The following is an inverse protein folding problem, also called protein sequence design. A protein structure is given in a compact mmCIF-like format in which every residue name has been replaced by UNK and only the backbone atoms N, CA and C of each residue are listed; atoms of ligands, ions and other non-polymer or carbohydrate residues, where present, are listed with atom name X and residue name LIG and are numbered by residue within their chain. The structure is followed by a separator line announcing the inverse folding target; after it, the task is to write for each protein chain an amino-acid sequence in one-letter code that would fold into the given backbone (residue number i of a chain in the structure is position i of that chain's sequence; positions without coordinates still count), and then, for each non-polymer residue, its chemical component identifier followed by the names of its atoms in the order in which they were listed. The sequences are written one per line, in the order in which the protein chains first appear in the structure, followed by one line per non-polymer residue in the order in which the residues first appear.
data_IF_672553374944
#
_entry.id   IF_672553374944
#
_cell.length_a   1.000
_cell.length_b   1.000
_cell.length_c   1.000
_cell.angle_alpha   90.00
_cell.angle_beta   90.00
_cell.angle_gamma   90.00
#
_symmetry.space_group_name_H-M   'P 1'
#
loop_
_entity.id
_entity.type
_entity.pdbx_description
1 polymer ?
#
# COMPACT_ATOMS: atom_id res chain seq x y z
N UNK A 1 50.18 -38.13 26.33
CA UNK A 1 48.96 -37.69 26.11
C UNK A 1 49.27 -36.23 26.00
N UNK A 2 49.47 -35.52 24.91
CA UNK A 2 47.87 -34.52 25.33
C UNK A 2 47.31 -34.11 23.42
N UNK A 3 46.45 -34.73 23.62
CA UNK A 3 45.67 -33.95 21.70
C UNK A 3 45.28 -32.48 22.31
N UNK A 4 45.75 -31.61 22.20
CA UNK A 4 45.38 -29.88 22.34
C UNK A 4 44.79 -29.84 20.86
N UNK A 5 43.01 -30.30 20.54
CA UNK A 5 42.20 -29.90 20.22
C UNK A 5 42.28 -28.49 19.44
N UNK A 6 42.55 -27.97 18.27
CA UNK A 6 42.50 -27.09 17.92
C UNK A 6 40.74 -26.35 17.84
N UNK A 7 40.80 -25.22 19.04
CA UNK A 7 39.58 -24.54 19.15
C UNK A 7 39.87 -23.32 18.36
N UNK A 8 39.97 -22.69 17.52
CA UNK A 8 40.50 -22.06 16.92
C UNK A 8 39.56 -21.83 15.59
N UNK A 9 39.80 -23.07 14.90
CA UNK A 9 39.13 -23.99 13.86
C UNK A 9 37.56 -24.10 13.75
N UNK A 10 37.03 -24.24 14.88
CA UNK A 10 36.05 -24.71 15.10
C UNK A 10 34.66 -23.23 14.80
N UNK A 11 35.24 -22.06 15.00
CA UNK A 11 34.84 -20.67 15.27
C UNK A 11 34.66 -19.83 13.92
N UNK A 12 35.95 -19.88 13.11
CA UNK A 12 35.80 -19.51 11.72
C UNK A 12 34.58 -20.36 11.10
N UNK A 13 34.50 -21.82 11.26
CA UNK A 13 33.90 -22.72 10.43
C UNK A 13 32.36 -22.38 10.69
N UNK A 14 32.17 -22.16 12.49
CA UNK A 14 31.19 -21.72 12.46
C UNK A 14 30.27 -20.75 12.15
N UNK A 15 31.14 -19.47 12.21
CA UNK A 15 30.76 -17.88 11.26
C UNK A 15 30.33 -18.08 9.97
N UNK A 16 31.62 -18.53 9.42
CA UNK A 16 30.82 -19.32 7.93
C UNK A 16 29.45 -19.61 7.69
N UNK A 17 28.91 -20.62 7.70
CA UNK A 17 27.63 -21.63 8.04
C UNK A 17 26.79 -20.59 8.37
N UNK A 18 26.87 -19.49 9.33
CA UNK A 18 25.60 -18.63 9.69
C UNK A 18 25.99 -17.54 8.85
N UNK A 19 26.75 -16.93 8.31
CA UNK A 19 26.79 -15.86 7.42
C UNK A 19 26.18 -16.74 5.74
N UNK A 20 26.35 -18.03 5.42
CA UNK A 20 25.73 -18.24 4.55
C UNK A 20 24.44 -18.86 4.55
N UNK A 21 23.86 -19.61 5.89
CA UNK A 21 22.53 -19.30 5.93
C UNK A 21 21.96 -18.23 6.04
N UNK A 22 22.35 -16.79 6.49
CA UNK A 22 21.52 -15.45 6.86
C UNK A 22 21.58 -15.09 4.71
N UNK A 23 22.65 -15.40 4.58
CA UNK A 23 22.54 -14.58 3.04
C UNK A 23 21.07 -15.92 2.32
N UNK A 24 21.04 -17.12 2.66
CA UNK A 24 20.35 -17.80 1.79
C UNK A 24 18.92 -17.36 2.42
N UNK A 25 18.46 -17.74 3.63
CA UNK A 25 17.06 -16.59 4.41
C UNK A 25 16.96 -15.15 3.88
N UNK A 26 18.24 -14.38 3.30
CA UNK A 26 18.04 -12.90 2.91
C UNK A 26 17.37 -12.64 1.32
N UNK A 27 17.92 -13.92 0.82
CA UNK A 27 17.71 -14.07 -0.82
C UNK A 27 16.12 -14.45 -1.04
N UNK A 28 15.59 -15.74 -0.11
CA UNK A 28 14.22 -16.33 0.36
C UNK A 28 13.06 -15.52 0.57
N UNK A 29 13.60 -14.16 1.68
CA UNK A 29 12.90 -13.09 2.00
C UNK A 29 12.94 -12.11 0.87
N UNK A 30 13.59 -11.60 0.15
CA UNK A 30 13.94 -10.28 -0.75
C UNK A 30 13.24 -10.56 -1.72
N UNK A 31 13.48 -12.56 -2.37
CA UNK A 31 13.34 -12.25 -3.68
C UNK A 31 11.48 -13.07 -3.68
N UNK A 32 11.18 -13.95 -2.84
CA UNK A 32 10.15 -14.21 -2.58
C UNK A 32 8.86 -12.99 -2.31
N UNK A 33 9.97 -11.95 -1.28
CA UNK A 33 8.55 -10.97 -0.76
C UNK A 33 8.43 -10.09 -2.40
N UNK A 34 9.53 -9.70 -3.52
CA UNK A 34 9.53 -8.93 -4.21
C UNK A 34 8.48 -9.96 -5.32
N UNK A 35 8.53 -11.11 -5.45
CA UNK A 35 7.78 -12.02 -6.29
C UNK A 35 6.37 -12.13 -6.61
N UNK A 36 6.08 -12.13 -4.60
CA UNK A 36 4.58 -12.04 -4.02
C UNK A 36 3.90 -10.10 -4.83
N UNK A 37 5.17 -9.17 -3.93
CA UNK A 37 4.37 -8.14 -4.22
C UNK A 37 3.91 -7.76 -6.25
N UNK A 38 5.16 -8.20 -6.67
CA UNK A 38 4.95 -8.13 -8.23
C UNK A 38 3.69 -8.43 -8.28
N UNK A 39 3.12 -10.06 -8.03
CA UNK A 39 1.60 -10.53 -8.25
C UNK A 39 0.58 -9.95 -7.47
N UNK A 40 0.65 -9.36 -6.61
CA UNK A 40 -0.45 -8.84 -5.97
C UNK A 40 -1.02 -7.48 -6.04
N UNK A 41 0.58 -6.80 -6.11
CA UNK A 41 0.23 -5.28 -6.64
C UNK A 41 0.96 -4.55 -8.15
N UNK A 42 -0.15 -3.55 -8.50
CA UNK A 42 0.26 -3.37 -10.00
C UNK A 42 0.59 -1.61 -9.65
N UNK A 43 1.36 -1.16 -10.01
CA UNK A 43 1.87 0.27 -10.16
C UNK A 43 0.69 1.15 -11.52
N UNK A 44 0.33 1.97 -11.23
CA UNK A 44 -0.30 3.00 -12.09
C UNK A 44 -0.07 4.01 -12.33
N UNK A 45 0.03 5.14 -13.39
CA UNK A 45 0.07 6.73 -13.38
C UNK A 45 -0.90 7.19 -13.24
N UNK A 46 -1.74 7.96 -12.22
CA UNK A 46 -2.45 9.29 -12.50
C UNK A 46 -2.79 10.03 -13.34
N UNK A 47 -3.27 10.29 -14.44
CA UNK A 47 -3.48 11.21 -15.17
C UNK A 47 -4.22 12.55 -14.97
N UNK A 48 -4.95 12.89 -13.83
CA UNK A 48 -5.80 13.81 -13.37
C UNK A 48 -5.82 13.76 -12.30
N UNK A 49 -6.39 15.34 -11.61
CA UNK A 49 -6.39 15.73 -10.43
C UNK A 49 -7.63 15.49 -9.73
N UNK A 50 -8.21 14.69 -10.28
CA UNK A 50 -9.66 14.62 -9.27
C UNK A 50 -9.40 13.45 -8.12
N UNK A 51 -8.61 13.13 -7.53
CA UNK A 51 -8.27 12.45 -6.75
C UNK A 51 -7.58 13.52 -5.50
N UNK A 52 -7.18 14.64 -5.88
CA UNK A 52 -6.62 15.88 -5.49
C UNK A 52 -7.13 16.06 -3.87
N UNK A 53 -6.76 16.33 -2.57
CA UNK A 53 -5.25 16.39 -2.96
C UNK A 53 -4.63 14.74 -1.63
N UNK A 54 -5.53 13.60 -2.31
CA UNK A 54 -5.29 12.61 -1.52
C UNK A 54 -3.78 11.76 -2.64
N UNK A 55 -4.56 12.14 -3.90
CA UNK A 55 -3.36 11.48 -4.91
C UNK A 55 -3.60 12.70 -6.07
N UNK A 56 -2.51 13.33 -6.52
CA UNK A 56 -2.50 14.08 -7.49
C UNK A 56 -1.47 13.58 -9.01
N UNK A 57 -2.27 14.38 -9.72
CA UNK A 57 -1.75 13.88 -11.52
C UNK A 57 -0.04 13.89 -11.50
N UNK A 58 0.26 12.85 -12.02
CA UNK A 58 1.43 12.33 -12.08
C UNK A 58 1.77 11.18 -10.87
N UNK A 59 1.19 11.04 -9.69
CA UNK A 59 1.73 9.93 -9.31
C UNK A 59 1.77 8.69 -9.69
N UNK A 60 2.41 7.78 -9.02
CA UNK A 60 2.69 6.69 -9.10
C UNK A 60 1.98 5.53 -8.00
N UNK A 61 0.52 5.11 -8.41
CA UNK A 61 0.16 4.55 -6.74
C UNK A 61 0.34 2.86 -7.24
N UNK A 62 0.52 2.18 -6.32
CA UNK A 62 0.46 0.84 -5.82
C UNK A 62 -0.86 0.46 -5.55
N UNK A 63 -1.41 -0.10 -6.59
CA UNK A 63 -3.13 -1.12 -6.01
C UNK A 63 -2.59 -2.37 -6.11
N UNK A 64 -3.81 -2.91 -5.15
CA UNK A 64 -3.09 -4.07 -4.75
C UNK A 64 -4.96 -4.70 -6.17
N UNK A 65 -4.34 -5.89 -6.60
CA UNK A 65 -5.39 -6.57 -7.62
C UNK A 65 -6.30 -7.31 -6.22
N UNK A 66 -7.83 -7.03 -6.76
CA UNK A 66 -8.80 -7.22 -5.51
C UNK A 66 -10.03 -7.21 -6.54
N UNK A 67 -10.96 -7.91 -6.21
CA UNK A 67 -12.27 -7.85 -7.02
C UNK A 67 -13.15 -7.48 -6.42
N UNK A 68 -14.09 -6.41 -6.97
CA UNK A 68 -15.04 -5.50 -6.46
C UNK A 68 -15.70 -6.57 -5.34
N UNK A 69 -15.49 -8.10 -4.88
CA UNK A 69 -16.05 -8.45 -3.49
C UNK A 69 -15.68 -8.11 -2.36
N UNK A 70 -14.63 -7.54 -2.23
CA UNK A 70 -13.91 -6.92 -0.84
C UNK A 70 -13.85 -6.19 -0.26
N UNK A 71 -13.98 -5.27 -1.35
CA UNK A 71 -14.16 -3.84 -2.09
C UNK A 71 -15.39 -3.05 -0.53
N UNK A 72 -14.97 -1.95 0.08
CA UNK A 72 -15.37 -1.34 1.49
C UNK A 72 -15.81 0.09 1.18
N UNK A 73 -16.72 0.58 1.80
CA UNK A 73 -16.52 1.91 1.72
C UNK A 73 -15.38 2.79 2.57
N UNK A 74 -15.19 4.28 1.63
CA UNK A 74 -13.53 4.26 1.66
C UNK A 74 -12.99 4.38 1.09
N UNK A 75 -12.97 3.02 0.38
CA UNK A 75 -11.51 2.47 0.15
C UNK A 75 -11.48 3.75 -1.72
N UNK A 76 -10.11 3.03 -1.92
CA UNK A 76 -10.13 4.26 -3.23
C UNK A 76 -9.67 3.00 -4.53
N UNK A 77 -10.45 3.26 -5.64
CA UNK A 77 -10.28 1.77 -6.67
C UNK A 77 -9.73 2.47 -7.63
N UNK A 78 -8.73 1.18 -8.30
CA UNK A 78 -8.73 1.56 -9.88
C UNK A 78 -10.22 0.48 -10.33
N UNK A 79 -10.80 1.35 -11.50
CA UNK A 79 -11.65 0.41 -12.82
C UNK A 79 -11.56 1.02 -13.62
N UNK A 80 -12.96 0.28 -14.99
CA UNK A 80 -12.80 0.79 -16.21
C UNK A 80 -14.12 0.91 -16.46
N UNK A 81 -14.86 1.77 -17.07
CA UNK A 81 -16.42 1.96 -16.90
C UNK A 81 -16.71 2.65 -18.09
N UNK A 82 -16.71 1.69 -19.51
CA UNK A 82 -17.34 2.06 -20.73
C UNK A 82 -18.03 3.38 -20.88
N UNK A 83 -19.32 3.44 -20.13
CA UNK A 83 -20.04 4.50 -20.04
C UNK A 83 -19.46 6.05 -19.87
N UNK A 84 -18.05 5.95 -18.79
CA UNK A 84 -17.51 7.07 -18.59
C UNK A 84 -16.42 7.76 -19.04
N UNK A 85 -15.72 6.82 -20.15
CA UNK A 85 -15.03 6.81 -21.17
C UNK A 85 -14.26 5.58 -21.43
N UNK A 86 -13.27 5.25 -22.30
CA UNK A 86 -12.34 4.01 -22.40
C UNK A 86 -11.09 4.00 -21.77
N UNK A 87 -10.96 5.05 -20.93
CA UNK A 87 -9.84 4.33 -20.00
C UNK A 87 -9.66 3.99 -18.59
N UNK A 88 -8.52 3.92 -17.51
CA UNK A 88 -8.47 3.54 -16.07
C UNK A 88 -8.90 4.72 -15.39
N UNK A 89 -9.69 4.53 -14.58
CA UNK A 89 -10.20 6.07 -13.57
C UNK A 89 -9.68 5.37 -11.96
N UNK A 90 -9.62 6.76 -11.37
CA UNK A 90 -9.04 6.67 -9.63
C UNK A 90 -10.37 7.56 -9.30
N UNK A 91 -10.74 6.73 -8.14
CA UNK A 91 -12.17 7.54 -7.18
C UNK A 91 -12.48 6.90 -6.08
N UNK A 92 -12.50 7.33 -5.34
CA UNK A 92 -13.33 7.11 -4.04
C UNK A 92 -14.68 6.16 -3.74
N UNK A 93 -14.42 5.40 -2.87
CA UNK A 93 -15.94 4.68 -2.73
C UNK A 93 -16.81 5.04 -1.71
N UNK A 94 -17.68 6.07 -1.77
CA UNK A 94 -18.38 6.64 -0.81
C UNK A 94 -19.68 5.38 -0.50
N UNK A 95 -20.26 4.83 -1.34
CA UNK A 95 -21.38 4.09 -1.01
C UNK A 95 -21.59 2.44 -1.53
N UNK A 96 -22.08 1.54 -1.06
CA UNK A 96 -22.22 0.19 -1.89
C UNK A 96 -23.45 -0.16 -1.81
N UNK A 97 -23.72 -1.24 -2.60
CA UNK A 97 -24.87 -1.84 -2.80
C UNK A 97 -25.98 -2.19 -1.83
N UNK A 98 -27.01 -1.00 -1.38
CA UNK A 98 -28.15 -0.96 -0.38
C UNK A 98 -28.15 -0.07 0.58
N UNK A 99 -26.95 0.79 0.19
CA UNK A 99 -26.71 1.86 1.06
C UNK A 99 -27.86 3.36 0.19
N UNK A 100 -28.74 4.39 0.87
CA UNK A 100 -29.44 5.57 0.22
C UNK A 100 -27.79 6.96 0.36
N UNK A 101 -27.42 7.45 -0.63
CA UNK A 101 -26.18 8.34 -0.44
C UNK A 101 -26.85 9.65 -0.44
N UNK A 102 -26.99 10.85 -0.10
CA UNK A 102 -27.40 12.12 -0.65
C UNK A 102 -26.33 13.27 0.31
N UNK A 103 -26.47 14.39 -0.52
CA UNK A 103 -25.79 15.98 -0.49
C UNK A 103 -26.35 17.09 -0.53
N UNK A 104 -26.27 17.62 0.49
CA UNK A 104 -25.41 17.84 1.56
C UNK A 104 -26.16 18.69 2.70
N UNK A 105 -25.90 17.64 3.58
CA UNK A 105 -26.74 18.11 4.63
C UNK A 105 -25.82 18.80 5.47
N UNK A 106 -26.15 20.52 5.48
CA UNK A 106 -24.74 21.16 6.76
C UNK A 106 -23.61 20.88 5.85
N UNK A 107 -23.40 20.91 4.60
CA UNK A 107 -21.98 20.61 3.80
C UNK A 107 -21.25 19.47 3.87
N UNK A 108 -22.27 18.24 4.99
CA UNK A 108 -21.65 17.06 4.92
C UNK A 108 -22.46 16.14 3.69
N UNK A 109 -21.45 15.21 3.50
CA UNK A 109 -22.03 13.84 2.87
C UNK A 109 -22.80 12.64 3.76
N UNK A 110 -24.05 12.30 3.38
CA UNK A 110 -24.65 11.49 4.02
C UNK A 110 -24.48 9.88 3.56
N UNK A 111 -25.11 9.06 4.54
CA UNK A 111 -24.52 7.84 4.03
C UNK A 111 -25.56 6.98 4.56
N UNK A 112 -27.08 6.78 4.27
CA UNK A 112 -27.83 5.89 5.04
C UNK A 112 -28.36 7.33 6.91
N UNK A 113 -28.16 7.83 6.07
CA UNK A 113 -29.09 9.13 7.07
C UNK A 113 -27.81 9.59 7.84
N UNK A 114 -26.72 9.02 8.02
CA UNK A 114 -25.30 9.33 8.67
C UNK A 114 -24.63 10.36 8.32
N UNK A 115 -23.95 11.44 8.93
CA UNK A 115 -22.87 12.68 8.35
C UNK A 115 -21.47 11.37 8.23
N UNK A 116 -21.11 11.79 7.28
CA UNK A 116 -19.98 11.61 7.05
C UNK A 116 -18.46 12.23 6.96
N UNK A 117 -17.62 12.21 8.08
CA UNK A 117 -15.96 12.93 8.31
C UNK A 117 -15.33 12.27 6.97
N UNK A 118 -14.92 13.32 6.34
CA UNK A 118 -14.12 13.03 5.07
C UNK A 118 -12.80 14.14 5.47
N UNK A 119 -12.04 13.46 6.30
CA UNK A 119 -10.43 14.18 6.50
C UNK A 119 -9.42 13.68 5.09
N UNK A 120 -10.09 13.38 3.76
CA UNK A 120 -9.12 13.51 2.74
C UNK A 120 -9.40 14.57 1.96
N UNK A 121 -10.66 15.29 1.98
CA UNK A 121 -11.00 16.05 1.38
C UNK A 121 -10.14 17.52 2.08
N UNK A 122 -9.67 18.87 0.75
CA UNK A 122 -9.42 19.87 1.65
C UNK A 122 -9.79 20.87 2.37
N UNK A 123 -8.71 21.14 3.25
CA UNK A 123 -9.48 22.02 4.72
C UNK A 123 -10.57 23.55 3.60
N UNK A 124 -11.48 23.07 4.25
CA UNK A 124 -12.64 23.88 4.37
C UNK A 124 -13.63 23.62 2.23
N UNK A 125 -12.97 23.02 1.58
CA UNK A 125 -14.35 22.29 0.66
C UNK A 125 -15.69 21.58 1.18
N UNK A 126 -16.12 21.85 0.99
CA UNK A 126 -17.49 21.45 0.99
C UNK A 126 -17.40 19.94 0.08
N UNK A 127 -18.12 18.64 1.18
CA UNK A 127 -18.31 17.57 0.96
C UNK A 127 -19.13 17.65 -0.48
N UNK A 128 -19.95 17.90 -1.18
CA UNK A 128 -20.14 17.76 -2.72
C UNK A 128 -19.98 19.30 -3.43
N UNK A 129 -19.87 19.88 -4.81
CA UNK A 129 -19.93 21.32 -5.85
C UNK A 129 -21.91 20.47 -6.14
N UNK A 130 -22.32 19.39 -6.32
CA UNK A 130 -23.57 18.94 -6.97
C UNK A 130 -24.09 18.72 -6.03
N UNK A 131 -25.62 19.13 -6.16
CA UNK A 131 -26.57 18.24 -5.35
C UNK A 131 -26.76 16.89 -5.37
N UNK A 132 -26.89 15.48 -4.63
CA UNK A 132 -26.99 14.69 -4.84
C UNK A 132 -28.17 14.25 -4.26
N UNK A 133 -29.39 14.58 -4.86
CA UNK A 133 -30.18 13.47 -4.51
C UNK A 133 -30.40 12.52 -3.39
N UNK A 134 -31.16 11.99 -2.99
CA UNK A 134 -31.08 10.42 -2.07
C UNK A 134 -31.59 9.41 -3.14
N UNK A 135 -30.43 8.86 -3.18
CA UNK A 135 -30.12 7.82 -4.05
C UNK A 135 -30.09 6.30 -3.60
N UNK A 136 -30.87 5.13 -3.43
CA UNK A 136 -30.14 4.02 -3.29
C UNK A 136 -29.63 3.70 -4.34
N UNK A 137 -28.42 3.13 -3.81
CA UNK A 137 -27.31 2.42 -4.62
C UNK A 137 -27.51 0.93 -4.73
N UNK A 138 -27.69 0.14 -6.40
CA UNK A 138 -28.44 -0.65 -6.45
C UNK A 138 -27.31 -1.77 -5.97
N UNK A 139 -27.90 -2.75 -5.27
CA UNK A 139 -27.13 -4.10 -5.26
C UNK A 139 -26.30 -4.62 -6.13
N UNK A 140 -25.02 -4.68 -6.00
CA UNK A 140 -23.63 -5.42 -6.47
C UNK A 140 -23.10 -4.16 -6.94
N UNK A 141 -23.44 -2.75 -7.12
CA UNK A 141 -22.73 -1.55 -7.84
C UNK A 141 -22.01 -1.00 -5.93
N UNK A 142 -20.89 0.14 -6.68
CA UNK A 142 -21.06 1.36 -6.00
C UNK A 142 -20.86 2.72 -6.33
N UNK A 143 -21.17 3.47 -5.36
CA UNK A 143 -21.04 5.03 -5.83
C UNK A 143 -19.82 5.66 -5.49
N UNK A 144 -19.25 5.76 -6.50
CA UNK A 144 -17.85 6.37 -6.61
C UNK A 144 -17.66 7.98 -6.70
N UNK A 145 -17.03 8.99 -5.69
CA UNK A 145 -16.87 10.22 -5.88
C UNK A 145 -14.83 10.51 -5.98
N UNK A 146 -15.12 11.51 -6.34
CA UNK A 146 -13.47 12.46 -6.52
C UNK A 146 -12.91 12.45 -4.95
N UNK A 147 -11.83 13.17 -4.73
CA UNK A 147 -11.29 13.26 -3.42
C UNK A 147 -11.43 15.17 -4.09
N UNK A 148 -11.35 15.20 -5.15
CA UNK A 148 -11.56 16.59 -5.80
C UNK A 148 -12.95 16.85 -6.29
N UNK A 149 -13.88 17.28 -4.93
CA UNK A 149 -14.92 16.83 -5.45
C UNK A 149 -16.03 18.33 -6.41
N UNK A 150 -14.86 19.18 -7.06
CA UNK A 150 -15.38 20.41 -7.70
C UNK A 150 -15.12 19.97 -9.30
N UNK A 151 -14.36 19.64 -9.47
CA UNK A 151 -13.50 19.04 -10.74
C UNK A 151 -13.77 18.02 -11.15
N UNK A 152 -13.95 16.83 -10.41
CA UNK A 152 -14.43 15.18 -10.82
C UNK A 152 -15.21 14.97 -11.40
N UNK A 153 -15.07 14.27 -12.51
CA UNK A 153 -16.38 13.54 -13.31
C UNK A 153 -16.25 12.08 -13.02
N UNK A 154 -17.40 12.03 -11.74
CA UNK A 154 -17.34 11.00 -11.34
C UNK A 154 -19.24 10.65 -11.32
N UNK A 155 -19.46 9.80 -9.89
CA UNK A 155 -20.88 9.16 -9.87
C UNK A 155 -22.16 10.57 -10.15
N UNK A 156 -21.98 11.54 -9.60
CA UNK A 156 -22.72 12.54 -9.62
C UNK A 156 -23.03 13.34 -11.34
N UNK A 157 -22.00 13.27 -12.10
CA UNK A 157 -21.97 13.25 -13.36
C UNK A 157 -22.63 12.24 -14.33
N UNK A 158 -23.31 11.47 -13.87
CA UNK A 158 -23.96 10.47 -14.16
C UNK A 158 -25.13 10.06 -13.60
N UNK A 159 -25.50 10.45 -12.75
CA UNK A 159 -26.81 10.29 -12.15
C UNK A 159 -28.25 9.75 -12.64
N UNK A 160 -28.56 10.58 -13.86
CA UNK A 160 -29.51 10.18 -14.87
C UNK A 160 -29.23 9.13 -16.04
N UNK A 161 -28.33 8.26 -15.43
CA UNK A 161 -28.03 6.89 -16.38
C UNK A 161 -28.58 5.63 -15.53
N UNK A 162 -28.17 4.63 -15.92
CA UNK A 162 -28.82 3.44 -15.99
C UNK A 162 -27.82 2.98 -14.18
N UNK A 163 -28.58 3.01 -13.26
CA UNK A 163 -28.04 2.79 -12.26
C UNK A 163 -27.38 3.73 -11.20
N UNK A 164 -28.12 5.11 -11.76
CA UNK A 164 -28.03 6.35 -10.93
C UNK A 164 -26.52 6.53 -10.73
N UNK A 165 -25.72 6.88 -11.36
CA UNK A 165 -24.32 7.20 -11.36
C UNK A 165 -23.73 5.74 -10.65
N UNK A 166 -23.92 5.00 -10.12
CA UNK A 166 -23.47 4.05 -9.52
C UNK A 166 -22.96 3.27 -10.73
N UNK A 167 -21.76 2.57 -9.91
CA UNK A 167 -20.31 1.45 -11.69
C UNK A 167 -20.94 -0.34 -10.60
N UNK A 168 -20.94 -1.05 -11.66
CA UNK A 168 -20.91 -2.37 -11.30
C UNK A 168 -19.48 -3.10 -10.63
N UNK A 169 -19.71 -3.91 -9.63
CA UNK A 169 -18.40 -3.79 -8.83
C UNK A 169 -17.61 -4.86 -9.20
N UNK A 170 -18.17 -5.73 -10.62
CA UNK A 170 -17.30 -5.92 -11.53
C UNK A 170 -16.30 -5.63 -12.18
N UNK A 171 -16.37 -3.71 -12.18
CA UNK A 171 -15.64 -3.40 -12.84
C UNK A 171 -14.02 -2.69 -12.20
N UNK A 172 -14.39 -2.91 -11.16
CA UNK A 172 -13.46 -3.00 -10.62
C UNK A 172 -12.10 -3.96 -11.06
N UNK A 173 -10.75 -3.19 -10.74
CA UNK A 173 -9.73 -3.61 -11.08
C UNK A 173 -8.63 -4.16 -10.07
N UNK A 174 -8.37 -3.21 -9.12
CA UNK A 174 -7.36 -2.73 -7.86
C UNK A 174 -7.95 -2.13 -6.52
N UNK A 175 -7.66 -2.17 -5.92
CA UNK A 175 -7.86 -0.96 -4.40
C UNK A 175 -6.80 -0.60 -4.22
N UNK A 176 -6.32 0.72 -4.50
CA UNK A 176 -4.72 1.87 -4.17
C UNK A 176 -4.64 1.32 -2.62
N UNK A 177 -3.34 1.32 -2.65
CA UNK A 177 -3.08 1.25 -0.82
C UNK A 177 -2.22 2.48 -0.29
N UNK A 178 -1.19 2.49 -1.66
CA UNK A 178 0.14 3.75 -1.26
C UNK A 178 0.41 4.39 -2.39
N UNK A 179 0.71 5.84 -2.58
CA UNK A 179 1.79 5.91 -3.18
C UNK A 179 3.04 5.79 -3.45
N UNK A 180 3.75 5.19 -4.10
CA UNK A 180 4.64 4.81 -4.73
C UNK A 180 5.92 5.85 -5.10
N UNK A 181 5.47 6.71 -5.55
CA UNK A 181 6.43 8.25 -6.00
C UNK A 181 5.01 9.40 -6.33
N UNK A 182 5.41 10.13 -5.71
CA UNK A 182 6.90 10.80 -4.56
C UNK A 182 7.05 10.26 -3.62
N UNK A 183 6.64 8.95 -3.44
CA UNK A 183 6.57 8.12 -1.95
C UNK A 183 6.60 8.90 -1.05
N UNK A 184 4.59 9.21 -1.14
CA UNK A 184 3.52 9.61 -0.26
C UNK A 184 3.25 8.51 0.75
N UNK A 185 3.54 7.38 0.67
CA UNK A 185 3.33 6.39 1.27
C UNK A 185 1.80 5.84 1.32
N UNK A 186 1.78 4.61 2.39
CA UNK A 186 0.46 4.32 2.26
C UNK A 186 -0.68 5.18 2.66
N UNK A 187 -2.05 5.19 2.30
CA UNK A 187 -3.46 5.87 2.14
C UNK A 187 -4.00 6.06 3.43
N UNK A 188 -4.17 7.20 3.52
CA UNK A 188 -5.07 7.38 5.12
C UNK A 188 -5.92 6.34 5.11
N UNK A 189 -6.50 5.98 6.74
CA UNK A 189 -7.67 5.30 6.61
C UNK A 189 -8.98 6.07 6.67
N UNK A 190 -10.33 5.88 5.66
CA UNK A 190 -11.22 6.14 5.71
C UNK A 190 -11.95 6.20 6.66
N UNK A 191 -11.64 6.91 7.93
CA UNK A 191 -12.25 6.19 9.38
C UNK A 191 -13.31 6.74 9.47
N UNK A 192 -13.72 8.05 8.80
CA UNK A 192 -15.59 8.31 8.82
C UNK A 192 -16.34 7.20 8.13
N UNK A 193 -16.28 6.80 7.66
CA UNK A 193 -16.95 5.21 7.15
C UNK A 193 -17.36 3.93 7.98
N UNK A 194 -16.18 3.95 9.19
CA UNK A 194 -15.90 2.88 10.41
C UNK A 194 -17.42 2.45 10.91
N UNK A 195 -18.17 3.61 10.92
CA UNK A 195 -19.33 3.37 11.73
C UNK A 195 -20.36 3.03 10.84
N UNK A 196 -20.20 2.73 9.54
CA UNK A 196 -20.82 2.01 8.83
C UNK A 196 -21.23 0.43 8.21
N UNK A 197 -20.44 -0.23 9.28
CA UNK A 197 -19.84 -1.69 9.25
C UNK A 197 -18.80 -2.10 8.86
N UNK A 198 -17.88 -1.26 8.93
CA UNK A 198 -16.60 -1.47 9.22
C UNK A 198 -15.59 -1.39 7.76
N UNK A 199 -14.23 -0.99 7.74
CA UNK A 199 -13.55 -0.31 6.59
C UNK A 199 -12.63 -1.63 6.11
N UNK A 200 -12.27 -1.64 5.43
CA UNK A 200 -11.28 -2.90 4.43
C UNK A 200 -9.86 -2.29 5.37
N UNK A 201 -9.51 -3.89 5.25
CA UNK A 201 -7.91 -4.05 6.28
C UNK A 201 -6.92 -3.88 4.98
N UNK A 202 -5.94 -3.00 5.18
CA UNK A 202 -4.65 -2.57 4.39
C UNK A 202 -4.24 -4.13 4.03
N UNK A 203 -4.01 -4.37 2.29
CA UNK A 203 -3.28 -5.25 1.96
C UNK A 203 -1.55 -5.35 2.64
N UNK A 204 -1.33 -6.67 1.97
CA UNK A 204 0.15 -6.79 2.56
C UNK A 204 1.17 -6.07 2.23
N UNK A 205 1.29 -4.91 1.89
CA UNK A 205 2.44 -4.28 1.01
C UNK A 205 3.55 -4.13 2.15
N UNK A 206 2.92 -3.48 3.56
CA UNK A 206 4.04 -3.74 4.52
C UNK A 206 4.33 -4.84 4.82
N UNK A 207 4.07 -6.02 4.87
CA UNK A 207 4.49 -7.09 5.02
C UNK A 207 5.57 -7.73 3.70
N UNK A 208 4.68 -7.25 2.51
CA UNK A 208 5.95 -7.32 1.44
C UNK A 208 6.84 -6.58 1.58
N UNK A 209 7.31 -5.16 2.07
CA UNK A 209 7.98 -4.32 2.02
C UNK A 209 8.77 -4.53 3.29
N UNK A 210 8.49 -5.00 4.76
CA UNK A 210 9.19 -5.91 5.38
C UNK A 210 10.20 -6.77 5.13
N UNK A 211 9.67 -7.75 4.04
CA UNK A 211 10.18 -8.93 3.82
C UNK A 211 11.14 -8.75 2.98
N UNK A 212 10.94 -7.49 1.89
CA UNK A 212 11.85 -7.69 1.21
C UNK A 212 13.41 -6.50 1.54
N UNK A 213 13.12 -5.87 2.65
CA UNK A 213 14.07 -5.06 3.30
C UNK A 213 14.90 -6.27 4.11
N UNK A 214 13.82 -6.42 5.24
CA UNK A 214 14.70 -7.56 5.89
C UNK A 214 15.87 -8.66 5.20
N UNK A 215 15.39 -8.88 3.78
CA UNK A 215 16.37 -10.00 2.96
C UNK A 215 17.37 -9.02 2.36
N UNK A 216 17.36 -8.10 1.85
CA UNK A 216 18.27 -7.23 1.41
C UNK A 216 19.59 -7.09 2.87
N UNK A 217 18.99 -6.92 3.83
CA UNK A 217 19.70 -6.67 5.63
C UNK A 217 20.60 -7.88 5.66
N UNK A 218 19.73 -9.11 5.28
CA UNK A 218 20.46 -10.14 5.59
C UNK A 218 21.16 -10.50 4.86
N UNK A 219 21.24 -10.56 3.16
CA UNK A 219 21.93 -10.77 2.35
C UNK A 219 23.63 -9.68 1.97
N UNK A 220 23.13 -8.63 2.57
CA UNK A 220 24.26 -7.67 2.71
C UNK A 220 25.30 -7.92 3.96
N UNK A 221 24.93 -7.93 5.12
CA UNK A 221 25.33 -8.58 6.00
C UNK A 221 26.30 -9.62 6.39
N UNK A 222 25.08 -10.66 5.94
CA UNK A 222 26.09 -12.32 5.58
C UNK A 222 27.50 -12.35 4.78
N UNK A 223 26.80 -11.17 3.59
CA UNK A 223 28.01 -11.14 2.15
C UNK A 223 29.52 -10.35 3.47
N UNK A 224 29.27 -9.31 3.81
CA UNK A 224 29.77 -8.94 4.18
C UNK A 224 30.86 -9.58 5.72
N UNK A 225 30.16 -10.02 6.01
CA UNK A 225 30.74 -10.81 7.30
C UNK A 225 32.53 -11.65 6.98
N UNK A 226 32.64 -11.92 6.17
CA UNK A 226 33.83 -12.40 5.61
C UNK A 226 34.97 -11.47 5.64
N UNK A 227 35.07 -10.09 4.60
CA UNK A 227 35.92 -8.98 4.44
C UNK A 227 36.32 -9.00 5.88
N UNK A 228 34.64 -8.09 6.64
CA UNK A 228 35.10 -7.78 8.36
C UNK A 228 35.59 -8.87 9.06
N UNK A 229 35.73 -9.88 9.27
CA UNK A 229 35.92 -11.09 10.20
C UNK A 229 37.72 -11.30 10.12
N UNK A 230 38.02 -10.89 8.29
CA UNK A 230 39.02 -11.24 8.01
C UNK A 230 39.96 -9.70 8.47
N UNK A 231 39.50 -8.76 8.32
CA UNK A 231 39.84 -7.32 9.01
C UNK A 231 40.59 -7.25 10.18
N UNK A 232 39.02 -7.97 11.14
CA UNK A 232 38.95 -7.58 12.82
C UNK A 232 40.07 -9.01 12.77
N UNK A 233 40.29 -9.97 12.52
CA UNK A 233 41.46 -10.79 13.02
C UNK A 233 42.71 -9.88 12.91
N UNK A 234 42.77 -9.66 11.40
CA UNK A 234 44.41 -9.01 11.35
C UNK A 234 44.54 -7.66 12.02
N UNK A 235 43.86 -6.91 12.38
CA UNK A 235 43.86 -6.14 13.38
C UNK A 235 44.10 -6.49 14.82
N UNK A 236 43.53 -7.76 15.13
CA UNK A 236 44.34 -8.61 16.97
C UNK A 236 45.09 -8.96 16.47
N UNK A 237 45.49 -9.94 15.86
CA UNK A 237 46.87 -10.28 15.47
C UNK A 237 48.23 -9.44 15.41
N UNK A 238 47.75 -8.01 15.02
CA UNK A 238 49.20 -7.21 15.03
C UNK A 238 48.95 -6.54 16.28
N UNK A 239 47.79 -5.91 17.06
CA UNK A 239 47.68 -6.05 18.62
C UNK A 239 48.98 -7.05 19.63
N UNK A 240 48.82 -8.30 19.35
CA UNK A 240 49.02 -9.12 19.75
C UNK A 240 50.49 -9.89 19.73
N UNK A 241 51.07 -9.01 18.65
CA UNK A 241 52.50 -9.09 18.44
C UNK A 241 53.46 -8.00 19.22
N UNK A 242 52.71 -6.83 19.02
CA UNK A 242 53.34 -5.74 19.77
C UNK A 242 53.17 -5.79 20.81
N UNK A 243 52.13 -6.58 21.88
CA UNK A 243 52.64 -6.94 23.21
C UNK A 243 53.99 -7.78 23.43
N UNK A 244 53.97 -9.08 22.92
CA UNK A 244 54.54 -9.70 22.74
C UNK A 244 55.53 -9.68 22.20
N UNK A 245 56.03 -8.28 21.82
CA UNK A 245 57.46 -7.72 21.52
C UNK A 245 58.21 -6.85 22.24
N UNK A 246 57.31 -6.86 23.29
CA UNK A 246 57.62 -5.66 24.28
C UNK A 246 57.95 -6.10 26.06
N UNK A 247 58.47 -7.37 25.73
CA UNK A 247 58.55 -8.12 26.97
C UNK A 247 60.23 -8.67 26.71
#
# INVERSE_FOLDING_TARGET
MSRTRDMGEGRGRLGSVLSGLAVALGCVLFLGGFAWGAVVYQPYTVPTDSMSPTIVAGDRILAERIDGGDIKRGDVVVFKQKSWGDMLLVKRVVAIGGDTVACCTNGKLTVNGKKIEEPYLAKGEAAESTTIPTIEVPKGRLFLLGDERSGSLDSTAHLTEAGSGSVPRSVVKARVDAVAWPMNGMLKRPTGFETLGGISSPGPLRLVLTAIVAGAVLVLGGAAYGPIAKRAGRRRGRAGAELAGAR
#
